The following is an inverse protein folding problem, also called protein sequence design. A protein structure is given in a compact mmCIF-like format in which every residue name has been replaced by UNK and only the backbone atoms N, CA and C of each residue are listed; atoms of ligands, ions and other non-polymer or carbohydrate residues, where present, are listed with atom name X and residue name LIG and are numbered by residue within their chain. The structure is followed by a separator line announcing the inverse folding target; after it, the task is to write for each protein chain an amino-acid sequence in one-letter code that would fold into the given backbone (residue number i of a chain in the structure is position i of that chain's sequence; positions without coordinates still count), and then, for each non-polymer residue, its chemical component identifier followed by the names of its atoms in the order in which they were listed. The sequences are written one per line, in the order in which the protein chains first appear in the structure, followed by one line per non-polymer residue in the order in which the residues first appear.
data_IF_505378638996
#
_entry.id   IF_505378638996
#
_cell.length_a   1.000
_cell.length_b   1.000
_cell.length_c   1.000
_cell.angle_alpha   90.00
_cell.angle_beta   90.00
_cell.angle_gamma   90.00
#
_symmetry.space_group_name_H-M   'P 1'
#
loop_
_entity.id
_entity.type
_entity.pdbx_description
1 polymer ?
#
# COMPACT_ATOMS: atom_id res chain seq x y z
N UNK A 1 -25.18 -69.68 -6.11
CA UNK A 1 -25.04 -68.27 -7.22
C UNK A 1 -24.48 -67.39 -5.70
N UNK A 2 -23.60 -67.12 -5.60
CA UNK A 2 -22.79 -66.09 -4.74
C UNK A 2 -23.09 -64.78 -4.92
N UNK A 3 -23.80 -63.89 -4.44
CA UNK A 3 -23.43 -62.30 -4.91
C UNK A 3 -22.63 -61.87 -3.97
N UNK A 4 -21.42 -61.60 -4.64
CA UNK A 4 -20.74 -60.27 -4.05
C UNK A 4 -21.07 -59.10 -3.85
N UNK A 5 -21.05 -58.82 -2.70
CA UNK A 5 -21.28 -57.02 -2.32
C UNK A 5 -19.70 -56.40 -2.16
N UNK A 6 -19.39 -55.56 -3.58
CA UNK A 6 -18.54 -54.88 -3.04
C UNK A 6 -18.62 -53.80 -2.51
N UNK A 7 -18.19 -53.68 -1.25
CA UNK A 7 -17.92 -52.28 -0.49
C UNK A 7 -17.36 -51.46 -1.00
N UNK A 8 -17.42 -50.08 -1.83
CA UNK A 8 -16.65 -49.00 -1.92
C UNK A 8 -16.29 -48.22 -1.23
N UNK A 9 -15.04 -48.92 -0.45
CA UNK A 9 -14.43 -47.81 0.48
C UNK A 9 -14.41 -46.18 0.10
N UNK A 10 -15.32 -45.40 0.34
CA UNK A 10 -15.35 -44.04 -0.18
C UNK A 10 -14.40 -43.44 0.95
N UNK A 11 -13.10 -42.95 0.13
CA UNK A 11 -11.85 -42.66 0.84
C UNK A 11 -12.44 -41.13 0.78
N UNK A 12 -12.54 -40.48 2.18
CA UNK A 12 -13.08 -39.02 2.36
C UNK A 12 -11.49 -37.92 2.01
N UNK A 13 -11.21 -37.82 0.62
CA UNK A 13 -10.27 -36.90 1.16
C UNK A 13 -10.62 -35.76 1.94
N UNK A 14 -10.08 -35.61 3.26
CA UNK A 14 -10.47 -34.23 3.56
C UNK A 14 -9.65 -33.40 2.89
N UNK A 15 -10.29 -32.38 2.05
CA UNK A 15 -9.80 -31.34 1.48
C UNK A 15 -9.77 -30.17 2.66
N UNK A 16 -8.47 -29.93 2.46
CA UNK A 16 -8.06 -29.11 3.73
C UNK A 16 -8.57 -27.80 3.14
N UNK A 17 -9.77 -27.34 4.03
CA UNK A 17 -10.64 -26.38 4.01
C UNK A 17 -9.81 -25.16 3.40
N UNK A 18 -9.30 -24.68 2.44
CA UNK A 18 -8.62 -23.39 2.19
C UNK A 18 -9.24 -22.19 3.53
N UNK A 19 -8.75 -21.71 4.54
CA UNK A 19 -9.06 -20.84 5.31
C UNK A 19 -9.13 -19.48 4.63
N UNK A 20 -9.03 -18.99 2.93
CA UNK A 20 -9.48 -18.06 2.64
C UNK A 20 -10.87 -17.72 2.96
N UNK A 21 -10.95 -16.20 3.45
CA UNK A 21 -12.80 -15.91 3.54
C UNK A 21 -13.37 -16.33 2.21
N UNK A 22 -14.44 -16.44 2.60
CA UNK A 22 -15.53 -16.54 1.30
C UNK A 22 -15.89 -14.75 0.78
N UNK A 23 -15.63 -14.75 -0.03
CA UNK A 23 -15.50 -13.26 -0.62
C UNK A 23 -16.03 -13.14 -2.19
N UNK A 24 -17.28 -12.14 -2.35
CA UNK A 24 -17.60 -11.87 -3.47
C UNK A 24 -16.61 -10.87 -3.61
N UNK A 25 -16.41 -10.72 -5.21
CA UNK A 25 -15.41 -10.01 -5.98
C UNK A 25 -15.98 -9.18 -6.14
N UNK A 26 -14.94 -7.97 -6.14
CA UNK A 26 -15.22 -6.45 -6.97
C UNK A 26 -14.85 -6.33 -7.95
N UNK A 27 -15.65 -6.27 -9.72
CA UNK A 27 -15.21 -6.05 -10.38
C UNK A 27 -15.51 -4.58 -11.00
N UNK A 28 -14.38 -3.92 -11.46
CA UNK A 28 -14.88 -2.72 -11.95
C UNK A 28 -15.72 -3.14 -13.35
N UNK A 29 -16.18 -1.56 -13.94
CA UNK A 29 -17.23 -2.04 -15.62
C UNK A 29 -16.87 -2.44 -16.73
N UNK A 30 -15.32 -2.48 -16.96
CA UNK A 30 -14.45 -3.24 -17.70
C UNK A 30 -14.15 -4.78 -17.35
N UNK A 31 -14.86 -5.83 -16.34
CA UNK A 31 -14.73 -6.25 -15.66
C UNK A 31 -12.88 -7.19 -15.53
N UNK A 32 -12.59 -5.84 -15.06
CA UNK A 32 -11.27 -6.00 -14.71
C UNK A 32 -11.23 -5.46 -13.23
N UNK A 33 -10.28 -6.52 -12.35
CA UNK A 33 -10.08 -7.05 -11.13
C UNK A 33 -10.00 -4.91 -10.67
N UNK A 34 -10.17 -4.73 -9.62
CA UNK A 34 -10.10 -3.39 -9.24
C UNK A 34 -9.16 -3.42 -7.98
N UNK A 35 -8.53 -2.39 -7.99
CA UNK A 35 -7.56 -2.24 -6.39
C UNK A 35 -7.65 -1.02 -6.14
N UNK A 36 -8.74 -1.18 -5.31
CA UNK A 36 -9.34 0.00 -4.16
C UNK A 36 -10.49 1.01 -4.64
N UNK A 37 -10.16 2.03 -4.22
CA UNK A 37 -11.22 2.99 -3.73
C UNK A 37 -11.89 3.45 -4.94
N UNK A 38 -11.81 3.08 -6.26
CA UNK A 38 -12.21 3.52 -7.33
C UNK A 38 -13.99 3.13 -7.69
N UNK A 39 -13.70 1.51 -7.09
CA UNK A 39 -15.43 1.23 -6.66
C UNK A 39 -16.07 0.81 -5.96
N UNK A 40 -15.50 1.04 -4.95
CA UNK A 40 -16.58 0.65 -3.74
C UNK A 40 -16.81 2.02 -2.98
N UNK A 41 -15.88 2.92 -2.69
CA UNK A 41 -15.48 3.68 -2.71
C UNK A 41 -14.72 4.62 -3.42
N UNK A 42 -14.95 5.72 -4.46
CA UNK A 42 -14.69 6.16 -5.67
C UNK A 42 -13.68 8.02 -5.02
N UNK A 43 -12.78 7.60 -5.36
CA UNK A 43 -11.82 8.81 -5.05
C UNK A 43 -12.10 10.66 -6.03
N UNK A 44 -11.67 9.70 -7.17
CA UNK A 44 -11.81 10.34 -8.74
C UNK A 44 -13.20 10.16 -8.89
N UNK A 45 -13.65 11.02 -9.88
CA UNK A 45 -14.92 10.89 -11.07
C UNK A 45 -14.35 9.93 -12.03
N UNK A 46 -14.68 8.56 -11.82
CA UNK A 46 -13.79 7.82 -13.42
C UNK A 46 -15.57 7.79 -14.39
N UNK A 47 -14.82 8.77 -15.13
CA UNK A 47 -16.27 8.83 -16.44
C UNK A 47 -15.93 7.42 -16.86
N UNK A 48 -15.33 6.51 -16.82
CA UNK A 48 -15.53 4.94 -17.42
C UNK A 48 -16.67 4.31 -16.81
N UNK A 49 -16.89 4.42 -15.44
CA UNK A 49 -18.09 3.99 -14.80
C UNK A 49 -19.24 3.85 -14.96
N UNK A 50 -19.45 3.14 -16.55
CA UNK A 50 -21.03 2.96 -16.97
C UNK A 50 -22.17 2.34 -15.84
N UNK A 51 -23.36 3.36 -15.38
CA UNK A 51 -23.61 3.23 -14.23
C UNK A 51 -24.80 2.01 -14.54
N UNK A 52 -24.70 1.68 -15.41
CA UNK A 52 -25.60 0.54 -15.47
C UNK A 52 -24.59 -0.88 -15.60
N UNK A 53 -23.94 -1.28 -15.84
CA UNK A 53 -23.23 -2.40 -15.66
C UNK A 53 -22.13 -2.36 -14.62
N UNK A 54 -22.35 -1.33 -13.85
CA UNK A 54 -21.72 -1.71 -12.38
C UNK A 54 -22.68 -2.49 -11.29
N UNK A 55 -22.06 -3.77 -11.05
CA UNK A 55 -22.66 -4.65 -10.13
C UNK A 55 -23.22 -3.72 -8.63
N UNK A 56 -22.20 -2.79 -8.05
CA UNK A 56 -22.52 -1.95 -6.65
C UNK A 56 -23.26 -0.61 -6.99
N UNK A 57 -24.21 -0.87 -8.09
CA UNK A 57 -25.00 0.75 -7.85
C UNK A 57 -24.07 1.91 -8.09
N UNK A 58 -25.10 2.93 -8.33
CA UNK A 58 -24.08 4.39 -8.26
C UNK A 58 -23.36 4.98 -6.88
N UNK A 59 -21.85 4.32 -6.99
CA UNK A 59 -21.02 4.50 -5.94
C UNK A 59 -20.69 5.74 -5.93
N UNK A 60 -20.60 6.59 -6.89
CA UNK A 60 -20.01 7.84 -6.69
C UNK A 60 -20.39 8.79 -6.39
N UNK A 61 -22.53 8.80 -6.77
CA UNK A 61 -23.09 9.81 -5.92
C UNK A 61 -23.06 9.54 -4.31
N UNK A 62 -22.59 8.38 -3.87
CA UNK A 62 -22.58 7.57 -3.12
C UNK A 62 -21.69 8.21 -1.79
N UNK A 63 -20.76 8.21 -2.43
CA UNK A 63 -19.21 8.81 -1.92
C UNK A 63 -19.39 10.45 -2.62
N UNK A 64 -20.07 11.63 -3.60
CA UNK A 64 -20.43 12.79 -3.32
C UNK A 64 -21.05 12.85 -1.79
N UNK A 65 -22.21 12.69 -1.56
CA UNK A 65 -23.13 11.94 -0.51
C UNK A 65 -22.45 12.56 0.66
N UNK A 66 -21.14 11.26 0.95
CA UNK A 66 -20.24 11.30 1.87
C UNK A 66 -19.36 12.62 2.20
N UNK A 67 -18.81 12.60 1.15
CA UNK A 67 -17.70 13.93 1.47
C UNK A 67 -18.38 15.35 1.48
N UNK A 68 -20.11 15.97 0.92
CA UNK A 68 -20.95 16.92 1.04
C UNK A 68 -21.11 16.52 2.66
N UNK A 69 -21.71 15.45 3.44
CA UNK A 69 -21.78 15.45 4.87
C UNK A 69 -20.40 15.66 5.64
N UNK A 70 -19.55 15.70 5.37
CA UNK A 70 -18.57 16.25 6.13
C UNK A 70 -17.99 17.61 6.24
N UNK A 71 -18.39 17.98 4.65
CA UNK A 71 -18.33 19.49 4.25
C UNK A 71 -19.03 20.49 4.99
N UNK A 72 -20.74 20.14 5.09
CA UNK A 72 -21.70 20.92 5.50
C UNK A 72 -21.69 20.43 6.85
N UNK A 73 -21.16 19.48 7.81
CA UNK A 73 -21.07 19.39 9.01
C UNK A 73 -19.93 20.57 9.63
N UNK A 74 -18.68 20.61 9.05
CA UNK A 74 -17.71 21.31 9.74
C UNK A 74 -17.93 22.92 9.57
N UNK A 75 -19.16 22.80 7.93
CA UNK A 75 -19.81 24.49 7.95
C UNK A 75 -18.31 25.35 7.09
N UNK A 76 -18.35 26.63 6.50
CA UNK A 76 -17.80 27.39 5.75
C UNK A 76 -16.69 26.71 5.24
N UNK A 77 -15.50 28.10 4.41
CA UNK A 77 -14.31 27.24 3.59
C UNK A 77 -13.42 26.38 4.32
N UNK A 78 -12.82 26.93 5.62
CA UNK A 78 -12.00 26.24 6.41
C UNK A 78 -12.48 24.58 7.07
N UNK A 79 -13.68 24.41 6.79
CA UNK A 79 -14.17 23.09 7.49
C UNK A 79 -14.62 22.08 5.92
N UNK A 80 -14.96 22.77 5.06
CA UNK A 80 -14.75 22.02 4.00
C UNK A 80 -13.57 21.47 3.48
N UNK A 81 -12.52 22.84 3.48
CA UNK A 81 -11.38 22.46 3.31
C UNK A 81 -10.55 21.46 3.92
N UNK A 82 -11.35 21.47 4.97
CA UNK A 82 -10.21 20.13 5.76
C UNK A 82 -10.40 19.06 5.79
N UNK A 83 -11.99 18.73 5.55
CA UNK A 83 -12.49 17.51 4.53
C UNK A 83 -12.01 17.13 3.66
N UNK A 84 -11.84 18.20 2.84
CA UNK A 84 -11.22 18.10 1.35
C UNK A 84 -9.38 17.24 1.30
N UNK A 85 -8.55 18.18 2.27
CA UNK A 85 -7.70 17.79 2.66
C UNK A 85 -7.16 16.20 2.85
N UNK A 86 -7.76 15.79 4.17
CA UNK A 86 -8.05 14.69 4.75
C UNK A 86 -8.29 13.58 3.94
N UNK A 87 -9.21 13.47 3.07
CA UNK A 87 -9.64 12.63 1.82
C UNK A 87 -8.38 12.72 1.03
N UNK A 88 -7.99 13.97 0.35
CA UNK A 88 -6.54 13.73 -0.22
C UNK A 88 -5.17 13.29 0.67
N UNK A 89 -5.34 13.08 1.32
CA UNK A 89 -4.50 12.17 2.62
C UNK A 89 -4.46 11.13 2.77
N UNK A 90 -5.99 10.62 2.56
CA UNK A 90 -6.19 9.33 2.98
C UNK A 90 -5.68 8.72 1.71
N UNK A 91 -6.51 8.85 0.45
CA UNK A 91 -6.16 8.46 -0.71
C UNK A 91 -4.82 8.71 -1.13
N UNK A 92 -4.37 9.33 -0.75
CA UNK A 92 -2.41 9.32 -1.11
C UNK A 92 -1.65 8.33 -0.10
N UNK A 93 -1.53 8.38 0.39
CA UNK A 93 -1.28 7.32 1.75
C UNK A 93 -1.66 5.78 0.81
N UNK A 94 -3.14 5.37 0.70
CA UNK A 94 -3.98 4.05 0.36
C UNK A 94 -2.68 4.34 -1.06
N UNK A 95 -2.74 4.86 -1.92
CA UNK A 95 -2.03 4.64 -3.23
C UNK A 95 -0.59 4.66 -2.72
N UNK A 96 0.00 5.08 -1.86
CA UNK A 96 1.73 4.97 -2.29
C UNK A 96 2.29 3.57 -1.13
N UNK A 97 1.76 3.21 0.02
CA UNK A 97 2.16 3.07 0.99
C UNK A 97 2.00 1.50 0.85
N UNK A 98 1.17 0.74 0.00
CA UNK A 98 1.09 -1.08 -0.22
C UNK A 98 2.46 -1.39 -0.93
N UNK A 99 2.46 -0.28 -1.93
CA UNK A 99 3.57 -0.99 -2.75
C UNK A 99 5.50 -0.22 -2.26
N UNK A 100 5.04 0.53 -1.02
CA UNK A 100 6.25 0.90 -0.28
C UNK A 100 6.83 0.08 1.10
N UNK A 101 5.85 -0.83 1.39
CA UNK A 101 5.94 -1.79 2.47
C UNK A 101 6.42 -3.22 2.24
N UNK A 102 6.85 -3.56 3.10
CA UNK A 102 7.59 -5.54 3.12
C UNK A 102 6.36 -6.32 3.45
N UNK A 103 6.12 -7.05 2.53
CA UNK A 103 5.05 -8.01 2.74
C UNK A 103 5.16 -9.59 3.55
N UNK A 104 4.66 -10.05 4.48
CA UNK A 104 5.43 -10.99 5.04
C UNK A 104 4.35 -12.22 4.92
N UNK A 105 3.21 -12.48 4.52
CA UNK A 105 2.56 -13.00 3.66
C UNK A 105 2.43 -13.57 2.43
N UNK A 106 1.56 -14.28 1.65
CA UNK A 106 1.08 -14.32 0.54
C UNK A 106 -0.35 -13.51 -0.31
N UNK A 107 -1.02 -13.53 1.38
CA UNK A 107 -2.48 -13.04 0.80
C UNK A 107 -2.92 -11.83 1.69
N UNK A 108 -1.69 -11.63 2.53
CA UNK A 108 -1.98 -10.37 3.47
C UNK A 108 -3.05 -10.28 4.27
N UNK A 109 -4.15 -11.07 4.06
CA UNK A 109 -5.22 -11.22 5.43
C UNK A 109 -5.42 -12.67 5.31
N UNK A 110 -6.38 -12.97 6.47
CA UNK A 110 -6.83 -13.88 6.82
C UNK A 110 -7.99 -14.12 8.40
N UNK A 111 -9.17 -14.87 7.79
CA UNK A 111 -10.31 -14.98 8.92
C UNK A 111 -9.53 -16.11 9.72
N UNK A 112 -9.86 -16.07 10.97
CA UNK A 112 -9.94 -16.92 12.02
C UNK A 112 -10.56 -16.95 13.30
N UNK A 113 -10.71 -17.91 14.01
CA UNK A 113 -11.40 -17.49 15.35
C UNK A 113 -10.32 -17.17 16.49
N UNK A 114 -10.82 -16.03 16.96
CA UNK A 114 -10.11 -15.27 17.95
C UNK A 114 -9.94 -16.70 19.41
N UNK A 115 -8.93 -16.87 20.04
CA UNK A 115 -8.99 -17.28 20.98
C UNK A 115 -9.33 -16.74 22.27
N UNK A 116 -10.03 -18.63 22.80
CA UNK A 116 -11.20 -18.48 23.26
C UNK A 116 -11.42 -17.67 24.59
N UNK A 117 -9.91 -17.40 25.20
CA UNK A 117 -9.86 -17.04 26.07
C UNK A 117 -9.63 -15.37 26.24
N UNK A 118 -8.98 -14.80 24.86
CA UNK A 118 -9.59 -13.41 24.57
C UNK A 118 -10.51 -12.81 24.62
N UNK A 119 -11.25 -13.52 23.70
CA UNK A 119 -12.79 -13.38 23.11
C UNK A 119 -13.77 -13.23 24.19
N UNK A 120 -13.65 -14.36 25.45
CA UNK A 120 -14.42 -14.42 26.29
C UNK A 120 -14.36 -13.32 27.31
N UNK A 121 -12.69 -12.46 27.45
CA UNK A 121 -12.74 -11.97 28.39
C UNK A 121 -13.23 -10.15 27.36
N UNK A 122 -12.99 -10.29 26.49
CA UNK A 122 -13.66 -9.09 25.64
C UNK A 122 -14.94 -8.87 26.01
N UNK A 123 -15.50 -10.24 25.22
CA UNK A 123 -17.10 -10.31 26.02
C UNK A 123 -17.86 -9.81 26.72
N UNK A 124 -17.04 -10.23 27.81
CA UNK A 124 -17.50 -10.02 29.55
C UNK A 124 -17.40 -8.90 29.66
N UNK A 125 -16.07 -8.11 29.02
CA UNK A 125 -15.54 -6.64 29.68
C UNK A 125 -16.75 -5.63 28.54
N UNK A 126 -17.65 -5.95 27.50
CA UNK A 126 -18.34 -5.17 27.11
C UNK A 126 -19.71 -5.33 27.69
N UNK A 127 -20.18 -6.46 28.21
CA UNK A 127 -21.08 -6.71 28.71
C UNK A 127 -21.31 -6.24 30.03
N UNK A 128 -20.42 -5.54 30.62
CA UNK A 128 -20.52 -4.85 31.71
C UNK A 128 -19.74 -3.61 32.02
N UNK A 129 -19.72 -2.98 30.63
CA UNK A 129 -18.89 -1.62 30.33
C UNK A 129 -19.74 -0.68 29.00
N UNK A 130 -20.87 -1.58 28.56
CA UNK A 130 -21.39 -1.04 27.41
C UNK A 130 -22.05 0.16 27.64
N UNK A 131 -23.30 0.11 28.66
CA UNK A 131 -23.41 1.43 29.18
C UNK A 131 -22.36 2.87 29.30
N UNK A 132 -20.62 2.24 29.70
CA UNK A 132 -20.17 3.25 29.84
C UNK A 132 -19.44 3.68 28.78
N UNK A 133 -20.17 3.16 27.47
CA UNK A 133 -18.79 3.92 26.33
C UNK A 133 -19.01 5.41 26.54
N UNK A 134 -17.91 5.79 25.15
CA UNK A 134 -17.52 6.93 25.38
C UNK A 134 -17.66 7.63 23.61
N UNK A 135 -18.49 8.51 23.50
CA UNK A 135 -18.23 9.47 21.77
C UNK A 135 -17.01 9.63 21.88
N UNK A 136 -16.70 9.00 20.65
CA UNK A 136 -15.11 9.43 20.41
C UNK A 136 -15.46 10.80 19.51
N UNK A 137 -14.70 11.22 19.99
CA UNK A 137 -14.40 12.71 19.32
C UNK A 137 -13.15 12.41 18.17
N UNK A 138 -13.54 13.26 16.37
CA UNK A 138 -12.89 12.93 15.39
C UNK A 138 -11.99 14.28 15.41
N UNK A 139 -10.78 13.98 14.90
CA UNK A 139 -10.03 15.26 14.37
C UNK A 139 -10.69 16.50 13.18
N UNK A 140 -10.66 17.89 13.12
CA UNK A 140 -11.55 17.95 12.52
C UNK A 140 -11.46 17.65 10.59
N UNK A 141 -12.35 17.66 9.96
CA UNK A 141 -12.17 16.97 8.71
C UNK A 141 -12.20 15.33 8.59
N UNK A 142 -12.14 15.18 9.17
CA UNK A 142 -11.77 13.18 9.42
C UNK A 142 -12.79 12.70 8.30
N UNK A 143 -12.28 12.10 7.35
CA UNK A 143 -12.87 11.25 6.52
C UNK A 143 -12.78 9.67 6.87
N UNK A 144 -12.41 9.22 7.51
CA UNK A 144 -12.01 8.14 7.93
C UNK A 144 -13.54 7.31 8.70
N UNK A 145 -14.35 7.96 9.18
CA UNK A 145 -15.25 7.46 9.50
C UNK A 145 -16.71 8.86 9.26
N UNK A 146 -17.74 8.07 8.70
CA UNK A 146 -19.11 9.61 8.54
C UNK A 146 -19.27 10.15 10.14
N UNK A 147 -19.04 10.16 10.83
CA UNK A 147 -19.21 10.40 12.16
C UNK A 147 -20.13 11.49 12.55
N UNK A 148 -20.60 12.73 11.41
CA UNK A 148 -21.28 13.25 11.63
C UNK A 148 -22.86 12.64 11.01
N UNK A 149 -23.09 11.82 10.91
CA UNK A 149 -23.98 11.18 10.53
C UNK A 149 -24.51 9.97 11.77
N UNK A 150 -23.49 9.22 11.76
CA UNK A 150 -23.06 7.79 12.24
C UNK A 150 -21.80 8.11 13.57
N UNK A 151 -22.73 8.34 14.28
CA UNK A 151 -21.69 8.55 15.74
C UNK A 151 -20.78 7.59 16.29
N UNK A 152 -19.30 7.23 16.41
CA UNK A 152 -18.56 5.72 16.82
C UNK A 152 -18.82 6.16 18.73
N UNK A 153 -18.49 5.27 18.97
CA UNK A 153 -18.66 4.67 20.40
C UNK A 153 -17.27 4.43 20.98
N UNK A 154 -16.41 4.40 22.11
CA UNK A 154 -15.73 3.80 22.02
C UNK A 154 -15.99 3.21 24.23
N UNK A 155 -15.22 1.82 24.25
CA UNK A 155 -15.28 1.17 25.40
C UNK A 155 -13.98 0.97 25.29
N UNK A 156 -12.99 2.17 26.52
CA UNK A 156 -11.49 1.95 25.93
C UNK A 156 -11.42 1.28 27.18
N UNK A 157 -10.04 -0.02 27.05
CA UNK A 157 -9.65 -1.34 27.52
C UNK A 157 -8.51 -0.69 28.69
N UNK A 158 -8.05 0.42 28.40
CA UNK A 158 -6.80 1.06 29.29
C UNK A 158 -7.53 1.86 30.12
N UNK A 159 -8.72 1.92 30.33
CA UNK A 159 -9.14 2.61 31.28
C UNK A 159 -9.37 1.90 32.82
N UNK A 160 -8.81 2.62 33.56
CA UNK A 160 -9.26 2.13 35.34
C UNK A 160 -10.19 1.97 35.92
N UNK A 161 -10.72 3.13 35.13
CA UNK A 161 -12.49 3.22 35.86
C UNK A 161 -13.46 2.05 35.28
N UNK A 162 -12.72 1.95 33.92
CA UNK A 162 -13.95 0.64 33.65
C UNK A 162 -13.96 -0.48 33.97
N UNK A 163 -15.07 -1.27 34.54
CA UNK A 163 -15.14 -2.58 35.79
C UNK A 163 -14.28 -3.92 34.56
N UNK A 164 -12.95 -4.18 34.98
CA UNK A 164 -11.84 -4.95 34.50
C UNK A 164 -11.15 -4.38 33.78
N UNK A 165 -10.61 -3.23 33.20
CA UNK A 165 -10.07 -2.33 32.27
C UNK A 165 -8.90 -2.41 32.54
N UNK A 166 -7.70 -1.85 32.08
CA UNK A 166 -6.69 -0.91 32.44
C UNK A 166 -5.22 -1.76 31.96
N UNK A 167 -4.16 -1.21 32.17
CA UNK A 167 -2.59 -1.63 31.65
C UNK A 167 -2.77 -3.44 31.72
N UNK A 168 -3.45 -4.07 32.46
CA UNK A 168 -3.14 -5.47 32.58
C UNK A 168 -4.19 -6.60 31.90
N UNK A 169 -5.48 -5.42 31.62
CA UNK A 169 -6.52 -6.28 30.70
C UNK A 169 -5.54 -6.33 29.11
N UNK A 170 -5.17 -4.81 28.98
CA UNK A 170 -4.49 -4.51 27.41
C UNK A 170 -3.63 -5.55 27.53
N UNK A 171 -2.60 -5.62 28.07
CA UNK A 171 -1.33 -6.60 28.26
C UNK A 171 -2.34 -8.23 27.61
N UNK A 172 -3.18 -9.12 28.47
CA UNK A 172 -3.36 -10.00 28.52
C UNK A 172 -4.20 -9.82 26.76
N UNK A 173 -4.90 -8.85 26.10
CA UNK A 173 -5.46 -9.15 25.02
C UNK A 173 -3.83 -9.24 24.09
N UNK A 174 -2.71 -8.57 23.90
CA UNK A 174 -1.59 -8.33 23.29
C UNK A 174 -0.92 -9.97 23.27
N UNK A 175 -0.64 -10.49 25.02
CA UNK A 175 -0.24 -11.75 24.78
C UNK A 175 -0.78 -12.70 24.47
N UNK A 176 -2.12 -12.86 24.12
CA UNK A 176 -3.40 -13.52 23.78
C UNK A 176 -3.23 -14.05 22.18
N UNK A 177 -3.33 -12.51 21.92
CA UNK A 177 -3.24 -12.88 20.12
C UNK A 177 -2.27 -12.97 19.61
N UNK A 178 -0.37 -12.48 20.09
CA UNK A 178 0.52 -12.27 19.49
C UNK A 178 1.48 -13.21 18.86
N UNK A 179 1.09 -14.67 19.54
CA UNK A 179 1.39 -15.74 18.92
C UNK A 179 0.80 -15.85 17.51
N UNK A 180 -0.08 -16.14 17.13
CA UNK A 180 -0.98 -16.34 16.08
C UNK A 180 -0.24 -15.57 15.12
N UNK A 181 -0.61 -14.08 15.51
CA UNK A 181 0.08 -13.23 14.38
C UNK A 181 1.73 -13.73 14.01
N UNK A 182 2.71 -13.38 15.07
CA UNK A 182 3.68 -14.49 14.90
C UNK A 182 3.70 -15.58 14.25
N UNK A 183 3.00 -16.41 14.25
CA UNK A 183 3.06 -17.95 13.19
C UNK A 183 2.64 -17.51 12.18
N UNK A 184 1.38 -16.32 11.75
CA UNK A 184 1.07 -16.20 10.61
C UNK A 184 1.96 -15.42 9.60
N UNK A 185 2.79 -14.23 10.21
CA UNK A 185 3.51 -13.46 9.53
C UNK A 185 4.96 -14.35 9.55
N UNK A 186 5.30 -14.80 10.53
CA UNK A 186 6.54 -15.42 10.59
C UNK A 186 7.98 -14.81 11.42
N UNK A 187 7.69 -13.74 11.61
CA UNK A 187 8.15 -12.37 12.58
C UNK A 187 8.05 -12.44 13.91
N UNK A 188 9.06 -11.90 14.53
CA UNK A 188 8.84 -11.70 16.02
C UNK A 188 8.31 -10.46 15.93
N UNK A 189 7.34 -10.50 16.54
CA UNK A 189 6.25 -9.08 16.96
C UNK A 189 6.37 -8.27 18.07
N UNK A 190 6.31 -6.77 18.17
CA UNK A 190 5.41 -6.00 19.48
C UNK A 190 4.65 -5.38 19.16
N UNK A 191 3.98 -5.30 20.61
CA UNK A 191 2.92 -4.35 20.96
C UNK A 191 3.32 -2.77 20.22
N UNK A 192 2.27 -2.17 19.45
CA UNK A 192 2.40 -0.74 18.68
C UNK A 192 0.98 -0.25 18.97
N UNK A 193 -0.14 -0.37 18.76
CA UNK A 193 -1.46 0.39 19.38
C UNK A 193 -2.55 -0.93 19.89
N UNK A 194 -3.31 -0.02 20.16
CA UNK A 194 -5.10 -0.79 20.92
C UNK A 194 -5.26 0.21 21.84
N UNK A 195 -7.01 0.40 21.33
CA UNK A 195 -7.39 1.32 22.13
C UNK A 195 -8.55 1.08 23.10
N UNK A 196 -9.48 0.24 22.50
CA UNK A 196 -10.70 -0.19 23.23
C UNK A 196 -11.37 -0.71 21.92
N UNK A 197 -12.27 -1.20 22.58
CA UNK A 197 -13.83 -1.63 21.54
C UNK A 197 -15.23 -0.54 21.01
N UNK A 198 -14.35 -0.48 19.63
CA UNK A 198 -15.12 0.97 18.90
C UNK A 198 -16.19 -0.03 18.34
N UNK A 199 -17.20 0.83 18.82
CA UNK A 199 -18.84 0.47 18.24
C UNK A 199 -19.43 1.36 16.74
N UNK A 200 -19.55 0.81 15.97
CA UNK A 200 -20.26 1.80 14.73
C UNK A 200 -21.60 1.53 14.97
N UNK A 201 -21.90 2.55 14.39
CA UNK A 201 -23.80 2.59 14.42
C UNK A 201 -24.34 2.44 13.58
N UNK A 202 -25.80 2.69 13.73
CA UNK A 202 -26.30 2.87 12.03
C UNK A 202 -25.96 3.67 10.84
N UNK A 203 -25.39 3.05 9.80
CA UNK A 203 -24.94 4.20 8.23
C UNK A 203 -24.13 4.76 8.27
N UNK A 204 -23.21 3.84 9.42
CA UNK A 204 -21.93 4.06 9.63
C UNK A 204 -20.98 3.24 7.80
N UNK A 205 -20.40 4.45 8.03
CA UNK A 205 -19.12 3.97 6.64
C UNK A 205 -17.82 3.83 7.57
N UNK A 206 -16.71 3.32 7.12
CA UNK A 206 -15.16 3.69 7.40
C UNK A 206 -14.83 3.07 5.95
N UNK A 207 -13.99 4.06 5.72
CA UNK A 207 -13.51 4.63 4.33
C UNK A 207 -12.21 3.64 4.08
N UNK A 208 -12.29 3.40 2.96
CA UNK A 208 -11.27 2.31 2.72
C UNK A 208 -9.79 3.19 2.26
N UNK A 209 -8.97 2.52 3.39
CA UNK A 209 -7.58 2.91 4.00
C UNK A 209 -6.58 1.76 4.12
N UNK A 210 -5.15 2.27 3.95
CA UNK A 210 -4.08 1.74 4.47
C UNK A 210 -3.78 2.09 6.45
N UNK A 211 -3.44 1.48 6.98
CA UNK A 211 -3.36 1.53 7.89
C UNK A 211 -1.48 2.46 8.37
N UNK A 212 -1.66 3.51 9.33
CA UNK A 212 -0.30 4.37 8.83
C UNK A 212 0.69 3.59 9.63
N UNK A 213 1.79 3.71 9.56
CA UNK A 213 2.75 3.08 10.56
C UNK A 213 2.86 3.41 11.59
N UNK A 214 3.37 3.06 12.46
CA UNK A 214 4.02 1.64 13.08
C UNK A 214 3.02 0.45 13.18
N UNK A 215 1.94 0.76 12.36
CA UNK A 215 0.25 -0.29 12.54
C UNK A 215 0.65 -1.33 11.34
N UNK A 216 1.69 -1.83 11.85
CA UNK A 216 2.11 -2.96 10.72
C UNK A 216 1.17 -4.18 10.25
N UNK A 217 1.27 -5.21 11.45
CA UNK A 217 0.36 -6.81 11.40
C UNK A 217 -0.69 -6.60 12.34
N UNK A 218 -1.74 -6.59 11.66
CA UNK A 218 -2.77 -6.34 13.17
C UNK A 218 -3.78 -7.63 12.77
N UNK A 219 -4.78 -7.14 14.05
CA UNK A 219 -5.99 -7.94 13.73
C UNK A 219 -7.41 -7.03 14.34
N UNK A 220 -8.19 -7.84 13.37
CA UNK A 220 -9.50 -7.43 13.97
C UNK A 220 -10.67 -8.06 14.89
N UNK A 221 -10.79 -8.24 15.86
CA UNK A 221 -11.95 -9.08 16.64
C UNK A 221 -13.65 -8.41 16.52
N UNK A 222 -14.79 -9.17 16.34
CA UNK A 222 -16.06 -8.85 16.39
C UNK A 222 -15.98 -8.85 17.81
N UNK A 223 -16.34 -8.14 18.90
CA UNK A 223 -16.89 -8.39 19.98
C UNK A 223 -18.28 -8.31 20.26
N UNK A 224 -18.78 -8.12 19.39
CA UNK A 224 -20.68 -8.24 19.55
C UNK A 224 -21.00 -7.43 18.53
N UNK A 225 -21.93 -7.34 18.18
CA UNK A 225 -22.87 -6.99 16.86
C UNK A 225 -24.70 -7.56 16.97
N UNK A 226 -25.28 -6.42 16.30
CA UNK A 226 -26.71 -6.39 16.65
C UNK A 226 -26.85 -5.50 14.99
N UNK A 227 -27.23 -6.50 13.70
CA UNK A 227 -27.09 -6.05 12.76
C UNK A 227 -28.45 -7.00 11.99
N UNK A 228 -28.97 -6.43 11.10
CA UNK A 228 -29.97 -6.32 10.08
C UNK A 228 -29.56 -7.10 8.48
N UNK A 229 -28.16 -6.51 8.05
CA UNK A 229 -27.45 -7.19 7.34
C UNK A 229 -26.12 -7.54 7.79
N UNK A 230 -25.22 -8.63 7.13
CA UNK A 230 -23.87 -8.81 7.18
C UNK A 230 -23.35 -7.14 6.94
N UNK A 231 -22.07 -6.42 7.34
CA UNK A 231 -21.11 -5.44 7.44
C UNK A 231 -19.77 -6.01 7.22
N UNK A 232 -19.90 -6.28 6.14
CA UNK A 232 -18.64 -7.13 5.75
C UNK A 232 -17.17 -5.87 6.00
N UNK A 233 -16.24 -6.80 6.44
CA UNK A 233 -14.70 -6.14 6.01
C UNK A 233 -14.49 -6.13 4.55
N UNK A 234 -14.18 -4.79 3.76
CA UNK A 234 -13.90 -5.09 2.38
C UNK A 234 -12.16 -4.89 2.51
N UNK A 235 -11.44 -6.06 2.26
CA UNK A 235 -9.79 -5.87 1.81
C UNK A 235 -9.87 -6.41 0.50
N UNK A 236 -8.53 -5.16 0.00
CA UNK A 236 -7.90 -5.99 -0.82
C UNK A 236 -6.78 -6.76 -1.24
N UNK A 237 -6.83 -7.66 -1.45
CA UNK A 237 -5.60 -8.63 -1.68
C UNK A 237 -4.51 -8.40 -2.13
N UNK A 238 -3.43 -9.29 -2.31
CA UNK A 238 -2.62 -9.03 -2.96
C UNK A 238 -2.69 -9.42 -4.66
N UNK A 239 -3.49 -9.99 -5.32
CA UNK A 239 -3.87 -10.40 -5.89
C UNK A 239 -4.24 -9.35 -7.25
N UNK A 240 -4.90 -8.13 -6.12
CA UNK A 240 -5.09 -7.30 -6.88
C UNK A 240 -6.94 -7.18 -6.74
N UNK A 241 -7.69 -7.81 -5.82
CA UNK A 241 -9.19 -8.44 -6.40
C UNK A 241 -9.49 -7.99 -4.48
N UNK A 242 -10.82 -7.36 -4.81
CA UNK A 242 -11.73 -7.17 -3.06
C UNK A 242 -12.29 -7.99 -2.90
N UNK A 243 -12.31 -8.65 -1.48
CA UNK A 243 -12.91 -9.14 -0.91
C UNK A 243 -13.90 -8.76 0.02
N UNK A 244 -15.06 -9.70 0.25
CA UNK A 244 -15.63 -8.90 1.44
C UNK A 244 -15.88 -9.84 2.31
N UNK A 245 -15.44 -9.49 3.53
CA UNK A 245 -14.78 -10.57 5.12
C UNK A 245 -16.25 -10.38 6.16
N UNK A 246 -17.09 -11.15 5.88
CA UNK A 246 -17.91 -11.36 6.81
C UNK A 246 -17.86 -11.84 8.43
N UNK A 247 -18.08 -11.05 8.98
CA UNK A 247 -17.63 -11.47 10.96
C UNK A 247 -18.94 -11.51 11.88
N UNK A 248 -18.60 -12.63 12.42
CA UNK A 248 -19.35 -12.65 13.15
C UNK A 248 -18.88 -12.29 14.75
N UNK A 249 -19.51 -12.61 16.07
CA UNK A 249 -19.03 -12.00 17.33
C UNK A 249 -17.81 -13.41 17.88
N UNK A 250 -16.81 -13.33 17.85
CA UNK A 250 -15.72 -14.39 18.26
C UNK A 250 -15.13 -14.44 16.63
N UNK A 251 -15.52 -13.77 15.32
CA UNK A 251 -14.33 -14.10 14.47
C UNK A 251 -12.62 -12.69 14.72
N UNK A 252 -11.95 -13.36 14.16
CA UNK A 252 -10.93 -12.82 13.95
C UNK A 252 -9.98 -12.44 12.95
N UNK A 253 -10.20 -11.32 11.79
CA UNK A 253 -9.20 -11.14 10.41
C UNK A 253 -7.74 -11.06 11.16
N UNK A 254 -7.16 -11.61 10.80
CA UNK A 254 -5.29 -10.91 10.78
C UNK A 254 -5.58 -10.63 8.98
N UNK A 255 -4.50 -9.49 9.38
CA UNK A 255 -4.26 -8.64 8.08
C UNK A 255 -3.05 -7.69 8.09
N UNK A 256 -1.93 -7.54 6.98
CA UNK A 256 -1.15 -6.39 7.15
C UNK A 256 -1.51 -5.02 6.76
N UNK A 257 -2.14 -4.43 8.22
CA UNK A 257 -2.79 -3.49 7.43
C UNK A 257 -2.04 -2.36 7.40
N UNK A 258 -0.78 -2.33 7.21
CA UNK A 258 -0.32 -1.05 6.49
C UNK A 258 -0.04 -1.54 5.40
N UNK A 259 -0.13 -2.62 4.27
CA UNK A 259 0.54 -2.63 3.02
C UNK A 259 -1.19 -2.98 2.17
N UNK A 260 -2.37 -2.83 3.16
CA UNK A 260 -3.64 -3.85 2.27
C UNK A 260 -4.38 -2.52 2.38
N UNK A 261 -5.20 -1.97 1.59
CA UNK A 261 -6.43 -1.03 1.62
C UNK A 261 -7.56 -1.94 1.59
N UNK A 262 -8.18 -1.31 3.43
CA UNK A 262 -9.11 -2.45 3.90
C UNK A 262 -10.18 -1.46 4.30
N UNK A 263 -11.21 -1.36 4.64
CA UNK A 263 -12.61 -0.44 5.12
C UNK A 263 -13.40 -1.17 5.12
N UNK A 264 -14.55 -0.24 4.94
CA UNK A 264 -16.26 -1.24 5.47
C UNK A 264 -17.31 0.11 4.50
N UNK A 265 -16.78 0.47 3.23
CA UNK A 265 -17.49 1.60 2.36
C UNK A 265 -18.89 0.90 2.34
N UNK A 266 -19.93 -0.08 2.52
CA UNK A 266 -20.85 0.19 2.48
C UNK A 266 -21.46 0.62 4.14
N UNK A 267 -22.65 1.15 4.03
CA UNK A 267 -23.64 1.28 5.25
C UNK A 267 -24.30 0.28 6.10
N UNK A 268 -23.42 0.05 7.76
CA UNK A 268 -24.07 -0.71 8.51
C UNK A 268 -25.73 0.03 8.61
N UNK A 269 -26.15 -1.28 8.52
CA UNK A 269 -27.81 -1.39 8.86
C UNK A 269 -27.81 -2.01 9.31
N UNK A 270 -28.08 -1.76 10.93
CA UNK A 270 -28.74 -2.06 12.28
C UNK A 270 -28.48 -1.57 13.05
N UNK A 271 -27.97 -1.77 14.44
CA UNK A 271 -28.08 -0.82 15.70
C UNK A 271 -26.52 -0.82 16.08
N UNK A 272 -25.61 -1.62 16.41
CA UNK A 272 -24.18 -1.52 16.03
C UNK A 272 -23.46 -2.79 15.59
N UNK A 273 -22.15 -2.44 15.95
CA UNK A 273 -21.44 -3.11 15.44
C UNK A 273 -20.20 -2.86 16.09
N UNK A 274 -19.59 -3.61 16.78
CA UNK A 274 -18.65 -3.50 17.80
C UNK A 274 -17.39 -4.36 17.67
N UNK A 275 -15.94 -3.38 17.09
CA UNK A 275 -14.67 -4.24 17.08
C UNK A 275 -13.56 -3.90 18.09
N UNK A 276 -12.54 -4.88 18.02
CA UNK A 276 -10.89 -3.80 19.13
C UNK A 276 -10.22 -4.78 17.69
N UNK A 277 -9.48 -3.60 17.43
CA UNK A 277 -8.57 -3.57 16.91
C UNK A 277 -6.94 -3.42 17.43
N UNK A 278 -6.30 -4.15 17.22
CA UNK A 278 -4.90 -5.04 18.25
C UNK A 278 -4.35 -4.67 17.12
N UNK A 279 -2.73 -4.06 17.51
CA UNK A 279 -1.31 -3.43 15.78
C UNK A 279 -0.40 -3.96 16.67
N UNK A 280 0.36 -4.62 15.77
CA UNK A 280 1.75 -4.67 16.58
C UNK A 280 2.63 -4.34 14.95
N UNK A 281 4.06 -4.11 15.76
CA UNK A 281 5.09 -4.08 14.71
C UNK A 281 6.30 -4.96 14.54
N UNK A 282 6.93 -5.54 13.49
CA UNK A 282 7.87 -6.35 13.16
C UNK A 282 9.16 -5.51 14.21
N UNK A 283 10.32 -6.73 14.78
CA UNK A 283 11.11 -6.53 15.50
C UNK A 283 12.36 -6.72 14.72
N UNK A 284 11.95 -7.21 13.41
CA UNK A 284 13.11 -7.14 12.62
C UNK A 284 13.65 -9.46 12.64
N UNK A 285 12.88 -9.69 13.51
CA UNK A 285 13.79 -11.02 13.80
C UNK A 285 13.08 -11.80 13.24
N UNK A 286 12.98 -12.82 12.23
CA UNK A 286 12.69 -13.96 11.72
C UNK A 286 12.20 -14.75 12.64
N UNK A 287 11.35 -15.76 12.86
CA UNK A 287 10.53 -16.87 13.65
C UNK A 287 11.03 -18.18 12.77
N UNK A 288 10.93 -17.57 11.03
CA UNK A 288 10.97 -18.92 10.24
C UNK A 288 12.30 -18.54 9.13
N UNK A 289 12.30 -19.41 8.70
CA UNK A 289 13.39 -19.55 7.11
C UNK A 289 12.40 -19.30 6.24
N UNK A 290 12.40 -18.36 5.58
CA UNK A 290 11.68 -18.50 4.21
C UNK A 290 12.49 -18.20 3.30
N UNK A 291 12.22 -18.58 1.87
CA UNK A 291 12.64 -18.11 0.69
C UNK A 291 13.51 -17.03 0.31
N UNK A 292 12.74 -15.86 0.75
CA UNK A 292 13.10 -14.83 0.31
C UNK A 292 13.68 -13.90 1.26
N UNK A 293 14.64 -13.45 1.76
CA UNK A 293 15.68 -12.83 2.79
C UNK A 293 14.66 -11.86 2.76
N UNK A 294 14.07 -11.55 3.85
CA UNK A 294 14.20 -9.90 4.48
C UNK A 294 15.27 -9.15 4.75
N UNK A 295 15.52 -8.47 3.25
CA UNK A 295 16.82 -7.41 3.48
C UNK A 295 17.17 -6.67 4.87
N UNK A 296 17.49 -7.44 5.97
CA UNK A 296 17.52 -6.76 7.37
C UNK A 296 19.28 -6.77 6.96
N UNK A 297 19.60 -5.56 6.15
CA UNK A 297 21.05 -4.96 7.06
C UNK A 297 21.16 -4.59 8.32
N UNK A 298 21.47 -5.19 9.08
CA UNK A 298 21.52 -5.16 10.16
C UNK A 298 22.42 -4.24 11.20
N UNK A 299 23.29 -3.49 9.74
CA UNK A 299 23.90 -2.38 10.02
C UNK A 299 22.95 -1.06 10.11
N UNK A 300 21.80 -1.30 9.41
CA UNK A 300 20.93 -0.06 9.18
C UNK A 300 19.73 0.69 10.42
N UNK A 301 20.41 0.80 11.61
CA UNK A 301 19.23 0.95 12.74
C UNK A 301 18.67 2.22 12.34
N UNK A 302 18.39 2.85 11.24
CA UNK A 302 17.46 3.97 10.96
C UNK A 302 16.50 3.89 10.68
N UNK A 303 16.54 3.12 9.37
CA UNK A 303 15.05 3.17 8.50
C UNK A 303 13.85 2.19 9.19
N UNK A 304 13.13 1.63 10.01
CA UNK A 304 12.08 0.82 9.92
C UNK A 304 12.20 -0.42 9.14
N UNK A 305 12.26 -1.40 9.42
CA UNK A 305 12.11 -2.69 8.72
C UNK A 305 11.10 -2.98 7.82
N UNK A 306 10.11 -2.62 8.09
CA UNK A 306 8.87 -2.75 7.08
C UNK A 306 8.72 -1.43 5.84
N UNK A 307 9.57 -0.51 6.17
CA UNK A 307 9.90 0.63 4.94
C UNK A 307 10.68 -0.47 3.71
N UNK A 308 10.22 -0.44 2.16
CA UNK A 308 11.10 -0.74 1.38
C UNK A 308 12.35 0.30 1.14
N UNK A 309 13.44 0.32 1.04
CA UNK A 309 14.44 0.88 0.27
C UNK A 309 14.60 1.63 -1.00
N UNK A 310 14.39 2.75 -1.34
CA UNK A 310 14.11 3.51 -2.65
C UNK A 310 12.24 3.81 -2.53
N UNK A 311 11.36 3.22 -1.40
CA UNK A 311 10.28 3.62 -1.99
C UNK A 311 9.43 5.09 -1.91
N UNK A 312 8.24 5.51 -2.11
CA UNK A 312 7.82 6.94 -2.02
C UNK A 312 7.49 7.00 -0.45
N UNK A 313 7.30 5.74 0.40
CA UNK A 313 7.12 5.69 1.72
C UNK A 313 8.24 5.93 2.03
N UNK A 314 9.46 5.42 2.22
CA UNK A 314 11.07 6.04 2.29
C UNK A 314 11.40 7.74 2.22
N UNK A 315 10.72 8.47 1.49
CA UNK A 315 11.31 9.35 1.25
C UNK A 315 10.23 10.44 2.15
N UNK A 316 9.04 10.32 2.26
CA UNK A 316 8.01 10.60 3.45
C UNK A 316 8.29 10.67 4.29
N UNK A 317 8.49 9.30 5.20
CA UNK A 317 9.20 9.03 6.43
C UNK A 317 10.30 9.87 6.79
N UNK A 318 11.36 10.55 5.66
CA UNK A 318 12.46 11.04 6.02
C UNK A 318 12.20 12.23 5.68
N UNK A 319 10.95 12.83 5.28
CA UNK A 319 10.38 13.89 5.38
C UNK A 319 10.18 14.30 7.06
N UNK A 320 9.32 13.63 7.27
CA UNK A 320 8.61 13.23 9.08
C UNK A 320 10.13 13.50 9.64
N UNK A 321 11.39 12.87 9.51
CA UNK A 321 12.76 12.15 10.53
C UNK A 321 13.75 13.52 9.78
N UNK A 322 13.74 14.62 9.92
CA UNK A 322 14.69 15.31 9.29
C UNK A 322 16.11 15.08 10.24
N UNK A 323 16.12 14.62 11.21
CA UNK A 323 17.44 14.13 11.40
C UNK A 323 18.32 12.88 11.21
N UNK A 324 17.19 12.46 9.92
CA UNK A 324 17.37 10.50 9.83
C UNK A 324 17.63 11.22 8.41
N UNK A 325 17.95 11.90 7.53
CA UNK A 325 18.12 12.64 6.18
C UNK A 325 19.44 11.70 5.70
N UNK A 326 20.63 11.56 6.69
CA UNK A 326 21.76 11.31 6.70
C UNK A 326 21.69 9.87 6.16
N UNK A 327 20.63 9.05 5.69
CA UNK A 327 19.93 7.37 5.82
C UNK A 327 20.60 7.23 4.19
N UNK A 328 20.16 8.54 3.24
CA UNK A 328 20.03 8.48 2.35
C UNK A 328 21.95 8.85 2.19
N UNK A 329 22.37 9.44 2.12
CA UNK A 329 24.18 9.02 1.91
C UNK A 329 25.02 7.98 2.05
N UNK A 330 24.33 7.01 2.89
CA UNK A 330 24.72 5.66 2.94
C UNK A 330 23.82 4.80 1.47
N UNK A 331 24.91 4.87 0.60
CA UNK A 331 23.99 3.88 -0.86
C UNK A 331 23.84 2.85 -0.13
N UNK A 332 22.86 2.31 -0.68
CA UNK A 332 22.04 0.67 -0.49
C UNK A 332 23.21 0.09 -1.63
N UNK A 333 23.73 -1.33 -0.82
CA UNK A 333 24.59 -2.00 -1.40
C UNK A 333 23.23 -2.01 -2.75
N UNK A 334 23.90 -1.43 -3.64
CA UNK A 334 22.67 -1.23 -5.18
C UNK A 334 22.73 -2.56 -5.33
N UNK A 335 20.88 -3.18 -5.42
CA UNK A 335 20.57 -4.24 -6.20
C UNK A 335 21.54 -3.97 -7.56
N UNK A 336 22.02 -4.99 -7.93
CA UNK A 336 23.58 -4.58 -8.94
C UNK A 336 22.91 -3.90 -9.63
N UNK A 337 23.24 -2.69 -10.19
CA UNK A 337 22.56 -1.87 -11.05
C UNK A 337 22.19 -2.77 -12.33
N UNK A 338 20.90 -2.92 -13.04
CA UNK A 338 20.95 -3.38 -14.25
C UNK A 338 22.04 -3.23 -15.50
N UNK A 339 22.35 -3.80 -16.29
CA UNK A 339 23.44 -3.24 -17.16
C UNK A 339 23.14 -2.42 -18.06
N UNK A 340 21.44 -2.13 -18.14
CA UNK A 340 20.97 -0.49 -18.53
C UNK A 340 20.95 0.94 -17.65
N UNK A 341 20.96 0.95 -16.73
CA UNK A 341 21.32 1.26 -15.81
C UNK A 341 22.57 1.56 -15.55
N UNK A 342 23.58 0.70 -15.51
CA UNK A 342 24.89 1.02 -15.31
C UNK A 342 25.30 1.45 -16.68
N UNK A 343 25.40 1.51 -17.94
CA UNK A 343 25.62 2.10 -19.20
C UNK A 343 24.98 3.11 -19.42
N UNK A 344 23.73 4.14 -18.70
CA UNK A 344 23.63 5.07 -18.13
C UNK A 344 23.80 5.90 -17.05
N UNK A 345 24.67 5.18 -16.69
CA UNK A 345 25.20 6.14 -15.35
C UNK A 345 26.91 5.90 -15.83
N UNK A 346 27.17 5.15 -16.42
CA UNK A 346 28.85 5.47 -17.21
C UNK A 346 28.87 6.47 -18.31
N UNK A 347 27.59 6.37 -19.14
CA UNK A 347 27.25 7.26 -20.03
C UNK A 347 27.46 9.12 -19.57
N UNK A 348 26.56 9.15 -18.32
CA UNK A 348 26.31 10.58 -17.68
C UNK A 348 27.45 10.78 -16.83
N UNK A 349 28.58 10.17 -16.83
CA UNK A 349 29.42 10.14 -15.85
C UNK A 349 31.09 10.77 -16.68
N UNK A 350 31.03 9.92 -17.81
CA UNK A 350 32.17 10.07 -18.91
C UNK A 350 32.99 9.08 -18.64
N UNK A 351 32.25 7.57 -18.29
CA UNK A 351 33.24 6.38 -18.26
C UNK A 351 33.16 5.95 -19.39
N UNK A 352 34.31 6.23 -20.29
CA UNK A 352 34.10 5.47 -21.81
C UNK A 352 34.82 4.09 -21.57
N UNK A 353 35.20 3.91 -20.45
CA UNK A 353 36.13 2.36 -20.21
C UNK A 353 34.61 1.51 -20.56
N UNK A 354 33.30 1.55 -19.22
CA UNK A 354 32.65 1.09 -19.03
C UNK A 354 31.48 1.08 -20.33
N UNK A 355 31.77 2.49 -20.78
CA UNK A 355 30.80 2.45 -22.52
C UNK A 355 31.61 1.02 -23.51
N UNK A 356 32.55 1.31 -23.41
CA UNK A 356 33.94 0.17 -24.26
C UNK A 356 33.47 -0.94 -23.99
N UNK A 357 33.63 -1.83 -22.71
CA UNK A 357 32.80 -3.16 -22.42
C UNK A 357 32.00 -3.24 -22.87
N UNK A 358 30.85 -2.51 -22.63
CA UNK A 358 29.28 -2.97 -22.92
C UNK A 358 29.46 -2.88 -24.63
N UNK A 359 30.20 -1.96 -25.60
CA UNK A 359 30.22 -2.05 -26.46
C UNK A 359 30.75 -3.08 -27.26
N UNK A 360 31.16 -4.23 -26.25
CA UNK A 360 32.27 -5.23 -26.83
C UNK A 360 31.50 -6.67 -26.29
N UNK A 361 30.44 -6.45 -25.46
CA UNK A 361 30.09 -7.47 -24.65
C UNK A 361 28.22 -7.51 -24.91
N UNK A 362 27.60 -6.32 -24.52
CA UNK A 362 26.40 -6.16 -25.13
C UNK A 362 25.93 -5.34 -25.70
N UNK A 363 26.12 -5.06 -26.49
CA UNK A 363 26.28 -4.24 -28.04
C UNK A 363 24.76 -3.30 -28.17
N UNK A 364 23.66 -4.38 -27.53
CA UNK A 364 22.25 -3.94 -27.90
C UNK A 364 21.91 -2.84 -27.04
N UNK A 365 22.56 -2.62 -25.89
CA UNK A 365 22.37 -2.20 -24.71
C UNK A 365 22.42 -0.40 -25.26
N UNK A 366 23.65 -0.09 -25.74
CA UNK A 366 24.17 1.06 -26.36
C UNK A 366 22.57 1.85 -27.01
N UNK A 367 22.14 0.91 -27.79
CA UNK A 367 20.66 1.73 -28.43
C UNK A 367 19.14 0.72 -27.68
N UNK A 368 19.60 0.66 -26.54
CA UNK A 368 18.18 0.72 -25.81
C UNK A 368 18.19 2.03 -24.79
N UNK A 369 16.62 2.09 -25.25
CA UNK A 369 15.86 3.14 -23.97
C UNK A 369 15.60 2.93 -22.71
N UNK A 370 15.70 3.85 -21.69
CA UNK A 370 14.54 3.86 -20.52
C UNK A 370 13.14 3.98 -20.25
N UNK A 371 13.01 3.89 -19.31
CA UNK A 371 11.38 4.03 -18.92
C UNK A 371 10.98 5.30 -19.25
N UNK A 372 12.02 6.36 -20.07
CA UNK A 372 11.40 8.13 -19.82
C UNK A 372 11.88 7.82 -21.22
N UNK A 373 12.44 6.90 -22.88
CA UNK A 373 12.86 6.90 -23.92
C UNK A 373 14.45 7.64 -23.59
N UNK A 374 15.15 7.74 -22.49
CA UNK A 374 16.16 7.78 -22.77
C UNK A 374 17.38 7.27 -23.07
N UNK A 375 18.24 7.49 -24.23
CA UNK A 375 19.38 6.61 -24.69
C UNK A 375 20.77 6.72 -23.77
N UNK A 376 22.02 5.96 -23.65
CA UNK A 376 22.92 6.56 -23.51
C UNK A 376 23.91 7.15 -23.87
N UNK A 377 23.61 8.10 -25.10
CA UNK A 377 23.79 9.12 -26.02
C UNK A 377 22.90 10.41 -25.25
N UNK A 378 22.28 10.22 -24.89
CA UNK A 378 20.89 11.04 -24.29
C UNK A 378 21.71 11.78 -22.80
N UNK A 379 22.04 11.31 -21.88
CA UNK A 379 22.49 10.99 -20.76
C UNK A 379 24.27 11.80 -21.20
N UNK A 380 25.31 10.73 -22.26
CA UNK A 380 26.44 11.52 -22.23
C UNK A 380 26.45 12.86 -22.81
N UNK A 381 25.18 13.35 -23.93
CA UNK A 381 25.12 14.82 -24.56
C UNK A 381 24.38 15.69 -23.05
N UNK A 382 23.86 15.60 -22.38
CA UNK A 382 23.50 15.83 -21.12
C UNK A 382 24.96 16.08 -20.56
N UNK A 383 25.33 15.31 -20.01
CA UNK A 383 26.85 15.65 -18.86
C UNK A 383 27.83 16.19 -20.02
N UNK A 384 27.99 16.37 -21.95
CA UNK A 384 29.01 17.11 -21.80
C UNK A 384 30.31 16.10 -22.64
N UNK A 385 30.15 15.07 -22.36
CA UNK A 385 30.97 13.68 -22.53
C UNK A 385 31.37 13.24 -23.93
N UNK A 386 32.18 14.10 -24.37
CA UNK A 386 32.80 13.98 -25.88
C UNK A 386 32.95 12.65 -26.36
N UNK A 387 33.67 12.15 -25.70
CA UNK A 387 34.21 10.69 -26.06
C UNK A 387 33.71 9.71 -26.16
N UNK A 388 32.92 9.71 -24.60
CA UNK A 388 31.83 8.74 -24.73
C UNK A 388 30.12 9.05 -26.18
N UNK A 389 30.32 10.22 -26.48
CA UNK A 389 29.40 10.48 -27.43
C UNK A 389 29.96 9.73 -28.86
N UNK A 390 31.22 10.03 -28.44
CA UNK A 390 32.10 9.41 -30.64
C UNK A 390 32.18 7.97 -30.20
N UNK A 391 32.41 7.31 -29.08
CA UNK A 391 32.48 5.94 -28.86
C UNK A 391 30.92 5.51 -29.53
N UNK A 392 29.92 5.96 -28.58
CA UNK A 392 28.57 5.81 -29.48
C UNK A 392 28.58 5.64 -30.94
N UNK A 393 28.59 6.77 -30.98
CA UNK A 393 28.24 7.34 -32.62
C UNK A 393 28.76 5.94 -33.24
N UNK A 394 30.08 5.76 -33.55
CA UNK A 394 31.23 5.15 -34.42
C UNK A 394 30.62 3.55 -34.06
N UNK A 395 29.97 2.86 -32.83
CA UNK A 395 28.95 1.62 -32.37
C UNK A 395 27.27 1.99 -33.49
N UNK A 396 27.31 2.89 -34.09
CA UNK A 396 25.73 3.01 -34.64
C UNK A 396 24.93 3.62 -33.89
N UNK A 397 24.90 4.33 -32.94
CA UNK A 397 23.84 5.00 -32.46
C UNK A 397 23.32 6.25 -32.92
N UNK A 398 21.91 6.37 -33.36
CA UNK A 398 20.98 7.28 -33.77
C UNK A 398 21.53 8.71 -33.02
N UNK A 399 22.49 9.68 -33.59
CA UNK A 399 22.49 10.66 -33.18
C UNK A 399 21.15 11.67 -33.24
N UNK A 400 20.02 11.39 -33.99
CA UNK A 400 18.58 12.30 -33.70
C UNK A 400 17.74 11.36 -32.92
N UNK A 401 18.08 10.61 -32.30
CA UNK A 401 16.94 9.42 -31.72
C UNK A 401 16.53 10.84 -30.56
N UNK A 402 15.18 10.83 -30.29
CA UNK A 402 14.51 11.81 -29.06
C UNK A 402 13.99 11.08 -28.33
N UNK A 403 14.16 11.80 -27.06
CA UNK A 403 13.85 10.96 -25.38
C UNK A 403 12.12 10.96 -25.95
N UNK A 404 11.50 10.77 -24.80
CA UNK A 404 9.71 10.41 -24.41
C UNK A 404 9.02 9.73 -25.66
N UNK A 405 9.85 8.79 -26.01
CA UNK A 405 8.78 8.04 -26.84
C UNK A 405 9.37 8.75 -28.33
N UNK A 406 10.18 9.53 -28.98
CA UNK A 406 10.15 10.65 -29.49
C UNK A 406 9.72 11.60 -29.70
N UNK A 407 8.71 12.24 -28.41
CA UNK A 407 8.66 13.86 -28.76
C UNK A 407 9.15 15.06 -27.41
N UNK A 408 10.78 14.06 -27.10
CA UNK A 408 11.44 14.84 -26.20
C UNK A 408 12.42 15.50 -26.82
N UNK A 409 13.78 15.92 -26.43
CA UNK A 409 15.02 16.24 -27.03
C UNK A 409 15.72 14.90 -27.68
N UNK A 410 16.54 15.76 -28.84
CA UNK A 410 17.37 15.42 -29.16
C UNK A 410 18.94 15.73 -28.42
N UNK A 411 20.17 14.53 -28.78
CA UNK A 411 21.08 14.56 -28.05
C UNK A 411 21.67 16.17 -27.92
N UNK A 412 21.83 16.36 -29.34
CA UNK A 412 22.48 17.86 -30.00
C UNK A 412 21.65 18.79 -29.05
N UNK A 413 20.12 18.78 -28.75
CA UNK A 413 19.53 19.76 -27.93
C UNK A 413 19.59 19.92 -26.89
N UNK A 414 20.00 18.57 -25.99
CA UNK A 414 20.37 18.44 -24.72
C UNK A 414 22.06 19.05 -24.24
N UNK A 415 22.93 18.72 -25.39
CA UNK A 415 23.93 19.78 -25.10
C UNK A 415 24.01 20.91 -24.97
N UNK A 416 22.92 21.85 -26.07
CA UNK A 416 23.36 22.76 -26.28
C UNK A 416 22.66 23.54 -24.80
N UNK A 417 21.52 22.81 -24.48
CA UNK A 417 20.78 23.31 -23.49
C UNK A 417 21.45 23.14 -22.09
N UNK A 418 22.39 22.06 -21.98
CA UNK A 418 23.61 22.12 -20.54
C UNK A 418 24.38 22.72 -21.33
N UNK A 419 25.59 23.20 -21.87
CA UNK A 419 26.54 23.74 -21.78
C UNK A 419 26.46 25.02 -23.32
N UNK A 420 25.99 25.15 -23.56
CA UNK A 420 25.86 26.30 -24.74
C UNK A 420 26.61 25.67 -26.20
N UNK A 421 25.97 26.95 -26.88
CA UNK A 421 26.74 26.68 -28.40
C UNK A 421 28.06 26.93 -28.79
N UNK A 422 29.19 26.90 -27.85
CA UNK A 422 30.29 26.94 -28.10
C UNK A 422 30.78 25.54 -27.43
N UNK A 423 29.88 24.72 -26.82
CA UNK A 423 30.90 23.69 -26.37
C UNK A 423 31.34 22.77 -27.59
N UNK A 424 32.32 22.07 -27.35
CA UNK A 424 33.20 20.87 -28.02
C UNK A 424 31.99 19.81 -28.55
N UNK A 425 31.20 19.29 -28.09
CA UNK A 425 30.14 18.49 -27.98
C UNK A 425 29.40 18.90 -29.23
N UNK A 426 28.78 20.31 -29.22
CA UNK A 426 27.63 20.66 -30.12
C UNK A 426 28.17 20.67 -31.74
N UNK A 427 29.66 21.40 -31.12
CA UNK A 427 30.72 21.68 -32.74
C UNK A 427 30.66 19.86 -33.20
N UNK A 428 31.05 18.82 -32.57
CA UNK A 428 30.85 17.73 -32.98
C UNK A 428 29.34 17.14 -33.78
N UNK A 429 28.59 17.62 -32.67
CA UNK A 429 27.00 17.01 -33.52
C UNK A 429 26.78 17.95 -34.94
N UNK A 430 27.45 18.91 -34.70
CA UNK A 430 27.01 20.07 -35.64
C UNK A 430 28.02 19.39 -37.14
N UNK A 431 29.56 18.87 -37.23
CA UNK A 431 29.59 18.32 -37.72
C UNK A 431 29.43 16.88 -38.58
N UNK A 432 28.39 15.95 -37.94
CA UNK A 432 27.78 15.05 -38.26
C UNK A 432 26.11 15.25 -38.73
N UNK A 433 26.11 16.69 -38.72
CA UNK A 433 24.79 17.25 -39.53
C UNK A 433 23.29 16.33 -38.21
N UNK A 434 23.87 16.25 -36.54
CA UNK A 434 22.89 16.24 -36.25
C UNK A 434 21.82 17.22 -35.73
N UNK A 435 20.80 17.07 -35.70
CA UNK A 435 19.28 18.27 -35.19
C UNK A 435 18.86 18.39 -34.30
N UNK A 436 19.14 19.61 -34.17
CA UNK A 436 18.93 20.47 -32.72
C UNK A 436 17.40 20.48 -32.28
N UNK A 437 16.38 19.76 -32.05
CA UNK A 437 15.51 19.88 -32.01
C UNK A 437 15.10 19.52 -30.55
N UNK A 438 14.29 20.60 -30.03
CA UNK A 438 13.36 20.35 -28.53
C UNK A 438 11.99 19.47 -28.17
N UNK A 439 11.74 19.46 -27.17
CA UNK A 439 11.00 19.06 -26.96
C UNK A 439 9.58 19.32 -27.70
N UNK A 440 8.16 18.67 -28.03
CA UNK A 440 7.09 18.82 -28.12
C UNK A 440 6.30 19.55 -26.90
N UNK A 441 6.07 20.51 -27.48
CA UNK A 441 4.81 21.44 -26.16
C UNK A 441 3.06 20.67 -26.12
#
# INVERSE_FOLDING_TARGET
MKLLSYLVLAIATESSVSTTPSADRVLNACGQESYGVDVSFPVHYLDVLDKEDNPLGDRQSFYDEFMDGCREHYGGKIGSTACDITEEDRAAMSLRQPSSMQNYTDTGFKKVQAPKQVFDMLSDYWKKNYERREGEAWPKGNTYVNHWNSPTYMVNVESGTLRGGGQNMKRKIWDGVKPILEEWTGMELEPSSMYGIRMYTDGAVLSPHADRTPLISSCIINVAQDVDEDWPLEVYGRDGLAYNVTMQPGDMVLYESHSLIHGRPFSLKGRYFANIFIHFQPTGKLLRERDTPILTDADDEDLPIYILRGSPEEDHWLQQHPSKQHIRVRESPAAAATPLEQIAQAAATGDVNTIAQFAATEKHLLHQTDKNGWMPIHEAARGGHVDVVKLLVDHGVDINSRTHSGKGSTPMNLAVDSHGLEHELVEYFSSLGALNIGPEL
#
